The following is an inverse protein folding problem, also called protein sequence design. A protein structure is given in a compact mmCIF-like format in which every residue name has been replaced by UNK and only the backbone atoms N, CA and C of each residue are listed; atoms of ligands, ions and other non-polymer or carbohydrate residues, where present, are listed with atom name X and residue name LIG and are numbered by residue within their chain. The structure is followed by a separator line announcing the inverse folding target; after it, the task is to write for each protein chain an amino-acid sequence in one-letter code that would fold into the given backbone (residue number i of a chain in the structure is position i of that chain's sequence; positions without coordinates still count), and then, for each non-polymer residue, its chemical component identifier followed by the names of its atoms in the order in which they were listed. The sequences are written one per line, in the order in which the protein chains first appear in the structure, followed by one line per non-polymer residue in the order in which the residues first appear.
data_IF_039821626548
#
_entry.id   IF_039821626548
#
_cell.length_a   1.000
_cell.length_b   1.000
_cell.length_c   1.000
_cell.angle_alpha   90.00
_cell.angle_beta   90.00
_cell.angle_gamma   90.00
#
_symmetry.space_group_name_H-M   'P 1'
#
loop_
_entity.id
_entity.type
_entity.pdbx_description
1 polymer ?
#
# COMPACT_ATOMS: atom_id res chain seq x y z
N UNK A 1 2.08 6.68 -29.32
CA UNK A 1 2.87 6.98 -28.68
C UNK A 1 2.72 6.00 -27.07
N UNK A 2 3.61 5.55 -26.77
CA UNK A 2 3.28 4.56 -25.46
C UNK A 2 3.15 5.38 -24.07
N UNK A 3 2.10 5.34 -23.29
CA UNK A 3 1.75 6.53 -22.27
C UNK A 3 2.67 5.70 -21.53
N UNK A 4 3.69 6.87 -20.92
CA UNK A 4 4.31 6.44 -19.66
C UNK A 4 4.29 6.39 -18.72
N UNK A 5 4.19 5.04 -17.95
CA UNK A 5 3.81 5.02 -16.34
C UNK A 5 3.63 6.20 -15.63
N UNK A 6 3.00 6.44 -15.14
CA UNK A 6 3.22 7.58 -14.22
C UNK A 6 3.45 6.84 -12.83
N UNK A 7 4.40 7.28 -11.98
CA UNK A 7 4.05 6.45 -10.68
C UNK A 7 4.61 7.91 -9.65
N UNK A 8 3.57 7.86 -8.75
CA UNK A 8 3.42 8.91 -7.91
C UNK A 8 4.02 8.43 -6.17
N UNK A 9 5.27 8.70 -6.24
CA UNK A 9 5.37 8.79 -4.64
C UNK A 9 4.40 9.16 -3.86
N UNK A 10 4.34 8.05 -2.48
CA UNK A 10 3.44 7.91 -1.66
C UNK A 10 3.76 7.41 -0.31
N UNK A 11 4.24 7.71 0.79
CA UNK A 11 4.62 7.47 2.29
C UNK A 11 3.16 6.45 2.50
N UNK A 12 3.31 5.36 2.89
CA UNK A 12 2.50 4.13 3.42
C UNK A 12 2.53 3.82 4.64
N UNK A 13 0.93 3.73 5.64
CA UNK A 13 1.72 2.71 6.68
C UNK A 13 0.43 1.71 6.64
N UNK A 14 1.03 0.43 7.50
CA UNK A 14 -0.28 -0.37 7.95
C UNK A 14 -0.84 0.08 9.62
N UNK A 15 -2.35 0.08 9.42
CA UNK A 15 -2.69 0.63 11.10
C UNK A 15 -3.97 -0.45 11.08
N UNK A 16 -4.66 0.12 11.71
CA UNK A 16 -6.12 -0.73 12.23
C UNK A 16 -5.66 -1.72 13.38
N UNK A 17 -6.85 -2.11 14.32
CA UNK A 17 -6.60 -3.17 15.37
C UNK A 17 -5.92 -4.17 15.40
N UNK A 18 -6.12 -4.64 13.77
CA UNK A 18 -5.59 -6.02 13.03
C UNK A 18 -4.74 -5.73 12.17
N UNK A 19 -3.75 -4.93 12.36
CA UNK A 19 -3.15 -4.04 11.16
C UNK A 19 -3.47 -4.30 9.34
N UNK A 20 -5.03 -4.48 9.43
CA UNK A 20 -5.89 -5.16 8.37
C UNK A 20 -6.22 -3.52 7.82
N UNK A 21 -5.63 -2.54 7.94
CA UNK A 21 -6.23 -1.21 7.10
C UNK A 21 -5.07 -0.68 6.51
N UNK A 22 -4.31 -0.49 5.00
CA UNK A 22 -3.56 -0.06 4.42
C UNK A 22 -3.70 1.86 4.53
N UNK A 23 -3.14 2.18 4.90
CA UNK A 23 -3.21 3.69 4.43
C UNK A 23 -2.15 4.72 3.49
N UNK A 24 -2.42 5.34 2.66
CA UNK A 24 -1.38 6.21 2.12
C UNK A 24 -1.74 7.21 2.08
N UNK A 25 -0.42 8.22 2.30
CA UNK A 25 -0.21 9.54 2.67
C UNK A 25 0.71 10.04 1.49
N UNK A 26 -0.13 11.33 1.20
CA UNK A 26 0.94 12.17 0.21
C UNK A 26 2.66 12.44 0.15
N UNK A 27 2.97 12.44 1.92
CA UNK A 27 3.63 12.13 2.17
C UNK A 27 4.28 11.47 3.52
N UNK A 28 5.73 11.76 3.98
CA UNK A 28 6.22 10.83 5.50
C UNK A 28 5.66 12.07 5.98
N UNK A 29 5.80 13.65 5.75
CA UNK A 29 5.20 14.90 6.80
C UNK A 29 3.49 15.05 6.93
N UNK A 30 3.14 13.70 5.88
CA UNK A 30 1.86 14.16 5.86
C UNK A 30 0.95 12.86 6.58
N UNK A 31 1.80 11.94 6.97
CA UNK A 31 1.35 11.00 7.87
C UNK A 31 2.30 11.42 9.59
N UNK A 32 3.42 12.24 9.92
CA UNK A 32 3.86 12.69 11.04
C UNK A 32 2.51 13.72 11.42
N UNK A 33 2.43 14.59 10.76
CA UNK A 33 0.66 15.44 11.02
C UNK A 33 -0.60 15.08 11.47
N UNK A 34 -0.79 13.75 11.14
CA UNK A 34 -1.93 12.95 11.21
C UNK A 34 -1.48 12.40 12.43
N UNK A 35 -0.73 11.80 12.65
CA UNK A 35 -0.19 11.22 14.06
C UNK A 35 -0.32 12.29 15.27
N UNK A 36 0.54 13.43 14.97
CA UNK A 36 0.54 14.40 16.32
C UNK A 36 -1.10 14.92 16.21
N UNK A 37 -1.82 15.22 15.12
CA UNK A 37 -3.37 15.44 14.79
C UNK A 37 -4.07 14.61 15.99
N UNK A 38 -3.87 13.36 15.86
CA UNK A 38 -4.87 12.09 16.64
C UNK A 38 -4.15 12.63 18.05
N UNK A 39 -2.76 12.02 18.45
CA UNK A 39 -2.01 12.56 19.60
C UNK A 39 -2.75 13.97 20.60
N UNK A 40 -2.94 14.94 19.63
CA UNK A 40 -3.33 16.56 20.41
C UNK A 40 -4.74 16.06 20.06
N UNK A 41 -5.72 15.28 20.01
CA UNK A 41 -7.23 15.50 19.33
C UNK A 41 -7.50 16.77 18.73
N UNK A 42 -6.86 17.17 17.96
CA UNK A 42 -6.94 18.27 16.85
C UNK A 42 -7.43 17.50 15.50
N UNK A 43 -8.72 18.46 14.74
CA UNK A 43 -8.77 17.85 13.41
C UNK A 43 -7.55 17.80 12.21
N UNK A 44 -7.55 16.14 11.45
CA UNK A 44 -6.72 16.03 10.44
C UNK A 44 -7.47 16.36 9.31
N UNK A 45 -6.73 17.60 8.67
CA UNK A 45 -6.97 18.40 7.40
C UNK A 45 -6.27 17.53 6.09
N UNK A 46 -5.69 16.77 6.24
CA UNK A 46 -4.45 15.89 5.33
C UNK A 46 -5.38 14.92 4.59
N UNK A 47 -5.40 14.87 3.29
CA UNK A 47 -6.18 13.27 2.67
C UNK A 47 -5.21 12.25 2.91
N UNK A 48 -6.45 11.40 3.28
CA UNK A 48 -5.64 10.06 3.75
C UNK A 48 -6.69 9.01 2.50
N UNK A 49 -5.90 8.45 1.80
CA UNK A 49 -6.67 7.06 1.14
C UNK A 49 -6.23 5.83 1.66
N UNK A 50 -7.25 5.55 2.41
CA UNK A 50 -7.40 3.75 3.57
C UNK A 50 -8.20 3.08 2.68
N UNK A 51 -7.41 2.01 2.75
CA UNK A 51 -7.99 0.42 2.17
C UNK A 51 -8.46 -0.39 3.28
N UNK A 52 -9.47 -0.76 3.69
CA UNK A 52 -9.40 -2.21 4.53
C UNK A 52 -9.08 -3.19 3.81
N UNK A 53 -7.76 -4.39 3.84
CA UNK A 53 -7.25 -4.87 3.23
C UNK A 53 -9.02 -6.28 3.88
N UNK A 54 -9.36 -6.77 3.13
CA UNK A 54 -10.19 -8.13 2.62
C UNK A 54 -10.12 -9.34 2.40
N UNK A 55 -10.52 -10.58 2.84
CA UNK A 55 -9.62 -12.12 2.40
C UNK A 55 -10.15 -12.12 0.66
N UNK A 56 -11.07 -11.20 0.12
CA UNK A 56 -11.23 -11.25 -0.79
C UNK A 56 -10.21 -10.18 -1.96
N UNK A 57 -9.32 -10.10 -1.34
CA UNK A 57 -8.11 -8.96 -2.27
C UNK A 57 -7.09 -10.20 -2.63
N UNK A 58 -6.65 -10.02 -3.42
CA UNK A 58 -5.64 -10.57 -4.48
C UNK A 58 -4.28 -9.92 -4.38
N UNK A 59 -3.07 -10.44 -3.68
CA UNK A 59 -1.78 -9.74 -3.85
C UNK A 59 -1.21 -10.77 -5.22
N UNK A 60 -0.51 -10.40 -6.17
CA UNK A 60 0.48 -11.15 -6.89
C UNK A 60 2.12 -11.04 -6.28
N UNK A 61 2.63 -12.20 -7.10
CA UNK A 61 3.83 -12.47 -6.56
C UNK A 61 4.52 -11.04 -6.44
N UNK A 62 5.97 -10.54 -6.26
CA UNK A 62 6.78 -9.50 -6.48
C UNK A 62 7.58 -10.26 -8.03
N UNK A 63 7.53 -8.72 -8.72
CA UNK A 63 8.37 -8.88 -10.36
C UNK A 63 9.36 -7.96 -10.00
N UNK A 64 9.92 -7.98 -11.26
CA UNK A 64 11.45 -7.19 -10.98
C UNK A 64 11.22 -6.63 -12.94
N UNK A 65 11.00 -5.47 -13.21
CA UNK A 65 10.71 -4.71 -14.59
C UNK A 65 11.72 -3.20 -14.41
N UNK A 66 12.73 -3.30 -15.15
CA UNK A 66 13.25 -1.42 -15.75
C UNK A 66 12.02 -0.98 -16.48
N UNK A 67 12.11 0.07 -15.66
CA UNK A 67 11.47 1.28 -15.95
C UNK A 67 12.02 2.58 -16.23
N UNK A 68 11.68 3.05 -17.95
CA UNK A 68 12.63 4.24 -18.33
C UNK A 68 12.33 5.38 -17.31
N UNK A 69 13.41 5.96 -16.55
CA UNK A 69 13.55 7.14 -15.77
C UNK A 69 13.75 6.53 -14.31
N UNK A 70 13.47 5.33 -14.12
CA UNK A 70 13.26 5.03 -12.40
C UNK A 70 14.16 4.22 -12.44
N UNK A 71 14.74 3.03 -13.72
CA UNK A 71 15.67 2.22 -13.38
C UNK A 71 14.79 0.61 -12.88
N UNK A 72 15.87 -0.31 -12.21
CA UNK A 72 15.14 -1.18 -12.15
C UNK A 72 14.38 -1.48 -10.47
N UNK A 73 12.78 -1.58 -10.81
CA UNK A 73 11.95 -1.75 -9.82
C UNK A 73 11.71 -3.25 -9.40
N UNK A 74 11.31 -3.83 -8.49
CA UNK A 74 10.73 -4.46 -7.39
C UNK A 74 9.25 -3.85 -7.55
N UNK A 75 8.47 -4.69 -8.20
CA UNK A 75 6.36 -4.42 -7.86
C UNK A 75 6.27 -5.62 -7.14
N UNK A 76 4.80 -5.46 -6.79
CA UNK A 76 3.32 -6.18 -6.54
C UNK A 76 2.15 -5.36 -6.93
N UNK A 77 0.96 -5.90 -7.06
CA UNK A 77 0.00 -5.57 -7.22
C UNK A 77 -1.09 -6.00 -5.96
N UNK A 78 -1.87 -4.97 -5.35
CA UNK A 78 -2.76 -5.57 -4.92
C UNK A 78 -4.07 -4.93 -5.13
N UNK A 79 -4.83 -6.23 -5.86
CA UNK A 79 -6.26 -6.22 -6.44
C UNK A 79 -7.31 -5.80 -5.10
N UNK A 80 -8.03 -4.89 -5.36
CA UNK A 80 -8.99 -4.73 -4.18
C UNK A 80 -10.31 -4.95 -4.98
N UNK A 81 -11.25 -5.77 -4.43
CA UNK A 81 -12.10 -6.62 -4.81
C UNK A 81 -13.80 -5.86 -5.62
N UNK A 82 -13.93 -4.80 -4.65
CA UNK A 82 -14.49 -3.76 -4.90
C UNK A 82 -13.98 -2.95 -6.03
N UNK A 83 -13.27 -2.82 -6.74
CA UNK A 83 -12.58 -1.74 -7.86
C UNK A 83 -12.06 -2.88 -8.73
N UNK A 84 -13.20 -3.62 -9.83
CA UNK A 84 -12.51 -4.49 -10.75
C UNK A 84 -11.58 -4.46 -11.54
N UNK A 85 -11.35 -3.23 -11.79
CA UNK A 85 -9.88 -2.43 -12.66
C UNK A 85 -8.97 -1.69 -11.81
N UNK A 86 -8.89 -1.59 -10.47
CA UNK A 86 -7.88 -0.86 -9.97
C UNK A 86 -7.22 -1.75 -9.23
N UNK A 87 -5.77 -1.85 -9.18
CA UNK A 87 -4.52 -2.59 -8.54
C UNK A 87 -3.88 -1.35 -7.50
N UNK A 88 -3.77 -0.93 -6.69
CA UNK A 88 -2.58 -0.85 -5.90
C UNK A 88 -1.14 -1.12 -6.50
N UNK A 89 -0.35 -0.44 -7.30
CA UNK A 89 1.41 -1.12 -7.71
C UNK A 89 1.64 -0.46 -6.61
N UNK A 90 2.71 -1.24 -5.74
CA UNK A 90 3.84 -1.26 -4.68
C UNK A 90 5.14 -1.31 -5.63
N UNK A 91 6.02 -0.27 -5.91
CA UNK A 91 7.54 -0.35 -6.23
C UNK A 91 8.38 0.19 -5.77
N UNK A 92 9.41 -0.37 -5.60
CA UNK A 92 11.13 0.22 -5.26
C UNK A 92 11.91 -0.45 -5.67
N UNK A 93 12.87 0.44 -5.93
CA UNK A 93 14.50 -0.07 -6.14
C UNK A 93 15.17 -1.36 -5.31
N UNK A 94 14.82 -1.18 -4.34
CA UNK A 94 15.19 -2.31 -2.76
C UNK A 94 14.42 -3.21 -3.05
N UNK A 95 14.73 -4.80 -3.41
CA UNK A 95 13.69 -5.36 -2.88
C UNK A 95 13.57 -5.78 -1.64
N UNK A 96 14.68 -5.78 -0.71
CA UNK A 96 14.02 -6.47 0.81
C UNK A 96 13.14 -5.20 1.11
N UNK A 97 13.12 -4.25 0.89
CA UNK A 97 11.73 -2.88 1.35
C UNK A 97 10.68 -3.81 1.16
N UNK A 98 10.62 -4.11 -0.50
CA UNK A 98 9.27 -4.78 -1.42
C UNK A 98 8.93 -6.23 -0.59
N UNK A 99 9.55 -6.65 -0.51
CA UNK A 99 9.20 -7.83 0.33
C UNK A 99 8.67 -7.88 1.35
N UNK A 100 9.32 -7.23 2.60
CA UNK A 100 8.81 -6.93 3.45
C UNK A 100 7.37 -6.47 3.59
N UNK A 101 7.26 -5.58 2.73
CA UNK A 101 5.45 -5.01 2.34
C UNK A 101 4.74 -6.11 2.25
N UNK A 102 5.20 -6.56 0.81
CA UNK A 102 4.38 -8.26 0.26
C UNK A 102 4.33 -8.89 1.56
N UNK A 103 5.41 -9.62 2.47
CA UNK A 103 4.41 -10.35 3.63
C UNK A 103 3.90 -9.54 4.12
N UNK A 104 3.78 -8.70 4.38
CA UNK A 104 3.06 -7.78 5.59
C UNK A 104 1.75 -7.78 5.10
N UNK A 105 1.40 -7.60 3.98
CA UNK A 105 0.14 -7.76 3.37
C UNK A 105 -0.38 -8.58 2.84
N UNK A 106 0.49 -9.41 2.58
CA UNK A 106 0.20 -11.59 2.36
C UNK A 106 -0.36 -11.79 4.17
N UNK A 107 0.30 -11.46 4.95
CA UNK A 107 -0.14 -11.97 6.35
C UNK A 107 -1.46 -11.79 6.81
N UNK A 108 -1.94 -10.25 6.38
CA UNK A 108 -2.80 -9.73 6.92
C UNK A 108 -4.05 -10.34 6.59
N UNK A 109 -4.40 -10.35 4.78
CA UNK A 109 -4.81 -11.08 3.88
C UNK A 109 -5.43 -12.38 4.47
N UNK A 110 -4.23 -13.26 4.55
CA UNK A 110 -4.46 -14.97 5.14
C UNK A 110 -4.41 -15.02 6.63
N UNK A 111 -4.31 -13.78 7.39
CA UNK A 111 -5.24 -13.65 8.73
C UNK A 111 -6.42 -13.96 8.84
N UNK A 112 -7.22 -12.73 7.68
CA UNK A 112 -8.52 -13.03 7.89
C UNK A 112 -8.93 -13.78 6.70
N UNK A 113 -8.46 -14.71 5.70
CA UNK A 113 -8.92 -16.00 5.72
C UNK A 113 -9.30 -16.92 6.58
N UNK A 114 -8.24 -17.16 7.49
CA UNK A 114 -8.49 -18.28 8.22
C UNK A 114 -9.59 -17.65 9.64
N UNK A 115 -10.06 -16.38 9.86
CA UNK A 115 -10.97 -16.09 11.02
C UNK A 115 -12.18 -16.12 10.49
N UNK A 116 -12.36 -16.19 9.27
CA UNK A 116 -13.72 -16.89 8.74
C UNK A 116 -14.10 -18.37 8.70
N UNK A 117 -13.67 -18.87 8.96
CA UNK A 117 -13.70 -20.79 9.42
C UNK A 117 -14.45 -20.29 11.38
#
# INVERSE_FOLDING_TARGET
MARNATWTAKYFAFGGTKMDVLQLFVSRAAYHECVIALYEKRGVHTQIQSFRLCRDHKISPIKCKIYKGYGNLHYFSLTVPSLRFVAAKFASDDYETIKNIWSNTYDAIERKKRMAY
#
